data_IF_603907706069
#
_entry.id   IF_603907706069
#
_cell.length_a   1.000
_cell.length_b   1.000
_cell.length_c   1.000
_cell.angle_alpha   90.00
_cell.angle_beta   90.00
_cell.angle_gamma   90.00
#
_symmetry.space_group_name_H-M   'P 1'
#
loop_
_entity.id
_entity.type
_entity.pdbx_description
1 polymer ?
#
# COMPACT_ATOMS: atom_id res chain seq x y z
N UNK A 1 -10.00 0.62 21.00
CA UNK A 1 -9.70 2.10 20.96
C UNK A 1 -8.76 2.97 20.46
N UNK A 2 -7.85 3.11 21.20
CA UNK A 2 -6.60 3.79 20.80
C UNK A 2 -6.44 3.54 19.67
N UNK A 3 -6.10 1.82 19.51
CA UNK A 3 -5.28 1.98 17.67
C UNK A 3 -6.32 2.34 16.65
N UNK A 4 -7.49 2.29 16.75
CA UNK A 4 -8.46 2.72 15.73
C UNK A 4 -8.48 4.52 15.26
N UNK A 5 -7.99 4.85 16.71
CA UNK A 5 -8.13 6.78 16.20
C UNK A 5 -6.38 7.02 15.69
N UNK A 6 -5.77 6.52 16.38
CA UNK A 6 -4.65 6.88 15.91
C UNK A 6 -4.26 6.30 14.22
N UNK A 7 -4.60 5.09 13.70
CA UNK A 7 -4.95 4.59 12.40
C UNK A 7 -5.53 5.67 11.33
N UNK A 8 -6.87 6.31 12.21
CA UNK A 8 -7.85 7.27 11.64
C UNK A 8 -6.91 8.42 11.11
N UNK A 9 -6.08 8.87 12.28
CA UNK A 9 -5.34 10.51 12.47
C UNK A 9 -4.57 10.09 10.97
N UNK A 10 -3.69 8.75 10.93
CA UNK A 10 -2.53 8.75 10.17
C UNK A 10 -3.36 8.60 8.74
N UNK A 11 -4.08 8.07 8.52
CA UNK A 11 -4.84 8.25 6.97
C UNK A 11 -5.42 9.60 6.55
N UNK A 12 -5.64 10.50 7.47
CA UNK A 12 -6.40 11.95 7.01
C UNK A 12 -5.45 12.59 6.56
N UNK A 13 -4.36 12.32 7.15
CA UNK A 13 -3.03 13.35 7.03
C UNK A 13 -2.46 12.84 5.74
N UNK A 14 -2.58 12.00 4.98
CA UNK A 14 -2.24 11.62 3.89
C UNK A 14 -2.55 11.56 2.67
N UNK A 15 -3.50 12.59 2.69
CA UNK A 15 -4.69 12.94 1.42
C UNK A 15 -4.43 14.35 0.90
N UNK A 16 -3.18 14.74 1.48
CA UNK A 16 -2.60 15.78 0.86
C UNK A 16 -1.60 16.00 -0.03
N UNK A 17 -0.41 15.17 0.43
CA UNK A 17 0.44 14.56 -0.01
C UNK A 17 0.47 13.10 -1.43
N UNK A 18 -0.53 12.88 -1.43
CA UNK A 18 -1.06 11.80 -2.57
C UNK A 18 -1.10 12.93 -3.65
N UNK A 19 -1.61 13.67 -3.52
CA UNK A 19 -2.28 14.54 -4.39
C UNK A 19 -1.11 15.03 -5.13
N UNK A 20 -0.08 15.78 -5.01
CA UNK A 20 1.77 16.26 -4.97
C UNK A 20 1.75 15.13 -5.84
N UNK A 21 2.05 13.60 -5.42
CA UNK A 21 2.90 12.71 -5.86
C UNK A 21 2.16 12.37 -7.29
N UNK A 22 0.98 12.21 -7.29
CA UNK A 22 -0.24 11.91 -8.43
C UNK A 22 0.45 13.14 -9.42
N UNK A 23 0.46 14.58 -9.35
CA UNK A 23 1.03 15.70 -10.31
C UNK A 23 2.22 15.06 -10.97
N UNK A 24 3.32 15.17 -9.56
CA UNK A 24 4.59 13.78 -9.99
C UNK A 24 4.13 13.16 -11.19
N UNK A 25 4.12 11.76 -10.52
CA UNK A 25 3.76 10.88 -11.60
C UNK A 25 3.23 11.09 -12.96
N UNK A 26 2.32 11.91 -12.77
CA UNK A 26 1.57 12.62 -14.45
C UNK A 26 2.46 13.05 -15.28
N UNK A 27 4.01 14.14 -14.24
CA UNK A 27 4.92 14.43 -15.48
C UNK A 27 5.96 13.34 -15.70
N UNK A 28 6.21 12.59 -14.90
CA UNK A 28 7.03 11.40 -15.51
C UNK A 28 6.24 10.65 -16.21
N UNK A 29 5.48 10.59 -16.77
CA UNK A 29 4.57 9.73 -17.47
C UNK A 29 4.69 10.40 -18.89
N UNK A 30 4.47 12.32 -19.07
CA UNK A 30 4.63 13.05 -19.69
C UNK A 30 5.85 12.97 -20.53
N UNK A 31 7.31 12.88 -19.32
CA UNK A 31 8.01 13.82 -20.23
C UNK A 31 8.46 12.92 -21.36
N UNK A 32 8.42 11.66 -21.28
CA UNK A 32 9.47 11.08 -22.63
C UNK A 32 8.82 11.55 -23.93
N UNK A 33 7.27 11.97 -23.97
CA UNK A 33 6.27 12.79 -25.20
C UNK A 33 7.46 14.17 -25.43
N UNK A 34 7.63 15.27 -24.15
CA UNK A 34 8.43 16.24 -24.32
C UNK A 34 9.62 15.76 -24.88
N UNK A 35 10.32 15.40 -24.19
CA UNK A 35 12.11 15.55 -24.46
C UNK A 35 12.37 15.02 -26.24
N UNK A 36 11.00 13.94 -26.69
CA UNK A 36 11.27 14.04 -28.13
C UNK A 36 10.59 14.55 -28.77
N UNK A 37 9.97 15.38 -28.75
CA UNK A 37 8.99 16.91 -29.76
C UNK A 37 10.64 17.88 -29.17
N UNK A 38 10.97 17.74 -27.93
CA UNK A 38 12.60 18.75 -27.76
C UNK A 38 13.42 18.14 -28.50
N UNK A 39 13.89 17.13 -28.83
CA UNK A 39 14.83 16.65 -29.52
C UNK A 39 14.47 16.63 -31.39
N UNK A 40 13.44 16.77 -31.87
CA UNK A 40 12.69 16.95 -33.11
C UNK A 40 13.28 18.35 -33.53
N UNK A 41 12.76 18.75 -32.69
CA UNK A 41 13.02 20.39 -33.14
C UNK A 41 14.56 21.15 -32.78
N UNK A 42 15.26 20.56 -31.81
CA UNK A 42 16.96 20.49 -31.72
C UNK A 42 17.47 20.22 -32.87
N UNK A 43 17.14 18.95 -33.72
CA UNK A 43 17.48 18.46 -34.87
C UNK A 43 17.55 19.40 -35.93
N UNK A 44 16.40 20.45 -36.35
CA UNK A 44 16.46 21.18 -36.88
C UNK A 44 17.62 22.11 -36.74
N UNK A 45 18.78 22.41 -35.81
CA UNK A 45 19.53 23.43 -35.52
C UNK A 45 18.99 24.32 -35.30
N UNK A 46 17.97 24.97 -34.89
CA UNK A 46 17.31 26.18 -33.81
C UNK A 46 18.48 25.91 -32.27
N UNK A 47 17.93 27.14 -31.48
CA UNK A 47 18.66 27.34 -30.39
C UNK A 47 17.67 26.71 -29.24
N UNK A 48 18.11 26.36 -27.85
CA UNK A 48 17.08 25.71 -26.87
C UNK A 48 16.28 26.83 -26.69
N UNK A 49 16.16 28.05 -26.51
CA UNK A 49 15.17 29.04 -26.44
C UNK A 49 13.98 28.84 -27.29
N UNK A 50 14.18 28.90 -29.07
CA UNK A 50 13.80 28.67 -30.01
C UNK A 50 12.32 27.81 -30.13
N UNK A 51 13.44 26.83 -29.68
CA UNK A 51 12.76 24.84 -29.18
C UNK A 51 11.67 24.63 -28.11
N UNK A 52 12.05 25.74 -27.06
CA UNK A 52 10.88 25.87 -26.19
C UNK A 52 9.74 26.66 -26.46
N UNK A 53 9.89 27.64 -27.45
CA UNK A 53 8.68 28.57 -27.50
C UNK A 53 7.65 27.93 -28.57
N UNK A 54 8.29 27.01 -29.52
CA UNK A 54 7.71 25.68 -30.59
C UNK A 54 7.08 24.82 -30.19
N UNK A 55 7.33 24.34 -28.53
CA UNK A 55 7.15 23.10 -27.59
C UNK A 55 5.88 23.50 -26.92
N UNK A 56 5.49 24.97 -26.42
CA UNK A 56 4.64 25.43 -25.95
C UNK A 56 3.22 25.21 -26.61
N UNK A 57 2.95 25.11 -27.77
CA UNK A 57 2.24 24.66 -28.83
C UNK A 57 1.53 22.76 -28.86
N UNK A 58 2.66 22.44 -28.57
CA UNK A 58 2.60 20.78 -28.98
C UNK A 58 2.70 20.60 -27.42
N UNK A 59 2.68 21.34 -26.20
CA UNK A 59 2.11 20.62 -24.95
C UNK A 59 1.12 21.18 -24.08
N UNK A 60 0.38 21.65 -24.60
CA UNK A 60 -0.53 22.13 -24.22
C UNK A 60 -1.85 21.66 -23.26
N UNK A 61 -1.60 20.44 -24.10
CA UNK A 61 -3.19 19.34 -23.30
C UNK A 61 -2.08 18.57 -21.91
N UNK A 62 -0.76 18.70 -21.96
CA UNK A 62 -0.18 18.07 -21.01
C UNK A 62 0.10 18.62 -19.78
N UNK A 63 -0.19 17.77 -18.12
CA UNK A 63 -0.11 18.53 -17.37
C UNK A 63 1.10 19.25 -16.73
N UNK A 64 2.64 18.72 -17.56
CA UNK A 64 3.79 18.91 -17.99
C UNK A 64 4.26 20.26 -18.64
N UNK A 65 2.91 20.88 -19.03
CA UNK A 65 2.88 22.34 -19.88
C UNK A 65 3.12 23.25 -18.72
N UNK A 66 2.62 23.25 -17.59
CA UNK A 66 2.63 24.29 -16.68
C UNK A 66 4.39 24.56 -16.25
N UNK A 67 5.06 23.74 -15.93
CA UNK A 67 6.67 23.46 -16.10
C UNK A 67 7.27 24.56 -16.96
N UNK A 68 6.94 24.04 -18.49
CA UNK A 68 7.65 24.34 -19.12
C UNK A 68 7.24 26.35 -19.77
N UNK A 69 6.06 26.19 -19.69
CA UNK A 69 5.44 27.61 -19.65
C UNK A 69 5.77 28.57 -18.66
N UNK A 70 6.22 28.09 -17.44
CA UNK A 70 6.82 28.73 -16.36
C UNK A 70 8.15 29.05 -16.92
N UNK A 71 9.53 27.77 -16.84
CA UNK A 71 10.63 28.42 -17.29
C UNK A 71 10.99 29.33 -18.81
N UNK A 72 10.02 29.32 -19.91
CA UNK A 72 9.69 30.04 -20.46
C UNK A 72 9.35 31.58 -20.98
N UNK A 73 8.29 31.94 -19.22
CA UNK A 73 8.76 32.83 -19.05
C UNK A 73 9.74 33.46 -18.55
N UNK A 74 10.31 33.00 -17.59
CA UNK A 74 11.70 33.42 -16.95
C UNK A 74 12.86 33.43 -17.82
N UNK A 75 13.02 32.39 -18.94
CA UNK A 75 13.88 32.63 -20.25
C UNK A 75 14.05 34.19 -20.92
N UNK A 76 12.55 34.14 -20.92
CA UNK A 76 12.27 35.83 -22.34
C UNK A 76 12.05 37.45 -20.61
N UNK A 77 12.11 36.80 -19.64
CA UNK A 77 12.36 38.62 -18.85
C UNK A 77 13.52 38.53 -18.46
N UNK A 78 14.41 37.34 -18.02
CA UNK A 78 15.62 37.46 -16.92
C UNK A 78 16.59 37.83 -17.81
N UNK A 79 16.75 36.99 -19.37
CA UNK A 79 17.84 36.81 -19.98
C UNK A 79 19.44 36.23 -20.10
N UNK A 80 19.04 35.75 -18.52
CA UNK A 80 19.83 34.75 -17.48
C UNK A 80 20.44 33.00 -18.35
N UNK A 81 21.16 32.26 -18.09
CA UNK A 81 21.38 31.12 -18.62
C UNK A 81 20.57 29.91 -18.11
N UNK A 82 20.14 29.24 -19.00
CA UNK A 82 19.06 28.23 -18.57
C UNK A 82 19.25 27.30 -17.54
N UNK A 83 20.53 27.16 -17.11
CA UNK A 83 21.00 26.60 -15.61
C UNK A 83 20.74 27.58 -14.30
N UNK A 84 20.79 28.88 -14.44
CA UNK A 84 20.50 29.36 -13.21
C UNK A 84 18.93 29.88 -12.90
N UNK A 85 17.81 29.25 -14.41
CA UNK A 85 16.60 29.75 -14.00
C UNK A 85 15.81 28.19 -13.83
N UNK A 86 16.92 27.23 -14.53
CA UNK A 86 16.18 26.17 -13.36
C UNK A 86 16.52 25.38 -12.13
N UNK A 87 18.04 25.88 -11.67
CA UNK A 87 18.63 25.03 -10.49
C UNK A 87 19.12 26.20 -9.58
N UNK A 88 19.00 27.10 -9.71
CA UNK A 88 19.24 28.43 -8.30
C UNK A 88 19.28 28.36 -7.25
N UNK A 89 19.77 28.28 -6.28
CA UNK A 89 19.51 28.21 -5.10
C UNK A 89 18.22 28.51 -4.08
N UNK A 90 17.67 29.87 -4.75
CA UNK A 90 16.93 30.33 -3.67
C UNK A 90 16.05 30.80 -4.67
N UNK A 91 15.83 30.75 -6.23
CA UNK A 91 14.66 30.51 -6.89
C UNK A 91 14.95 29.78 -8.27
N UNK A 92 15.49 28.63 -8.29
CA UNK A 92 15.07 27.48 -9.08
C UNK A 92 13.81 27.01 -9.30
N UNK A 93 13.10 27.18 -10.56
CA UNK A 93 12.16 26.17 -10.84
C UNK A 93 11.80 24.70 -10.43
N UNK A 94 12.91 23.96 -10.41
CA UNK A 94 12.91 22.69 -10.61
C UNK A 94 11.96 22.41 -8.79
N UNK A 95 12.75 23.52 -8.02
CA UNK A 95 12.19 23.01 -6.61
C UNK A 95 10.51 23.60 -6.44
N UNK A 96 9.76 23.77 -7.70
CA UNK A 96 8.15 24.12 -7.43
C UNK A 96 7.95 22.60 -7.97
N UNK A 97 8.57 21.45 -8.45
CA UNK A 97 8.26 20.67 -9.50
C UNK A 97 9.55 19.45 -8.55
N UNK A 98 8.90 18.49 -7.52
CA UNK A 98 9.69 18.01 -7.02
C UNK A 98 10.08 16.62 -7.76
N UNK A 99 9.52 16.14 -9.17
CA UNK A 99 10.36 15.19 -9.59
C UNK A 99 11.99 14.75 -9.88
N UNK A 100 12.77 13.86 -9.43
CA UNK A 100 14.07 13.42 -9.27
C UNK A 100 14.21 13.23 -10.74
N UNK A 101 13.23 12.66 -11.71
CA UNK A 101 13.46 12.64 -12.99
C UNK A 101 13.27 13.30 -13.94
N UNK A 102 12.93 14.72 -14.28
CA UNK A 102 12.17 15.65 -13.97
C UNK A 102 13.40 16.35 -14.40
N UNK A 103 14.24 16.76 -13.04
CA UNK A 103 15.35 17.37 -12.76
C UNK A 103 16.48 16.35 -12.87
N UNK A 104 16.42 15.59 -13.14
CA UNK A 104 17.82 14.88 -13.99
C UNK A 104 17.96 15.09 -15.33
N UNK A 105 16.43 15.05 -16.05
CA UNK A 105 16.91 15.00 -17.60
C UNK A 105 17.03 16.81 -17.73
N UNK A 106 16.21 17.70 -17.07
CA UNK A 106 16.57 19.13 -17.34
C UNK A 106 18.13 19.29 -16.88
N UNK A 107 18.70 18.80 -15.94
CA UNK A 107 20.40 18.84 -16.07
C UNK A 107 20.81 18.33 -17.15
N UNK A 108 20.83 17.28 -17.73
CA UNK A 108 21.42 16.22 -18.65
C UNK A 108 21.00 17.69 -20.13
N UNK A 109 19.94 17.86 -19.82
CA UNK A 109 19.50 19.38 -21.37
C UNK A 109 20.65 20.24 -21.12
N UNK A 110 20.79 20.98 -19.71
CA UNK A 110 21.48 21.47 -19.82
C UNK A 110 22.84 21.65 -19.95
N UNK A 111 23.51 20.54 -19.96
CA UNK A 111 24.51 19.79 -19.81
C UNK A 111 25.43 19.90 -21.04
N UNK A 112 23.60 19.25 -22.40
CA UNK A 112 24.28 18.86 -23.33
C UNK A 112 23.91 20.63 -24.27
N UNK A 113 22.95 21.07 -23.91
CA UNK A 113 23.02 22.50 -24.86
C UNK A 113 24.05 23.03 -25.36
N UNK A 114 25.01 23.47 -23.90
CA UNK A 114 26.56 23.66 -24.40
C UNK A 114 27.12 23.29 -25.47
N UNK A 115 26.97 21.74 -26.28
CA UNK A 115 27.91 20.83 -26.87
C UNK A 115 26.88 21.01 -28.50
N UNK A 116 25.90 21.88 -28.79
CA UNK A 116 25.50 22.24 -29.68
C UNK A 116 24.12 21.47 -30.03
N UNK A 117 23.12 21.94 -31.06
CA UNK A 117 21.73 21.47 -31.26
C UNK A 117 22.06 20.14 -31.34
N UNK A 118 22.95 19.45 -32.26
CA UNK A 118 22.68 17.79 -33.08
C UNK A 118 22.89 17.44 -32.05
N UNK A 119 23.66 17.64 -31.00
CA UNK A 119 23.88 16.56 -29.89
C UNK A 119 23.32 16.73 -28.85
N UNK A 120 22.22 17.69 -28.77
CA UNK A 120 20.72 18.07 -27.75
C UNK A 120 19.72 17.18 -28.61
N UNK A 121 19.68 16.64 -30.24
CA UNK A 121 18.95 16.23 -30.88
C UNK A 121 18.99 14.37 -30.35
N UNK A 122 19.85 13.84 -30.43
CA UNK A 122 20.48 13.01 -30.39
C UNK A 122 20.35 12.29 -29.14
N UNK A 123 20.63 12.94 -28.08
CA UNK A 123 20.64 12.67 -26.65
C UNK A 123 19.28 12.80 -26.24
N UNK A 124 18.89 13.85 -26.44
CA UNK A 124 17.10 13.77 -26.25
C UNK A 124 16.29 12.38 -26.89
N UNK A 125 16.97 12.50 -27.91
CA UNK A 125 16.02 11.13 -28.30
C UNK A 125 16.40 10.26 -27.88
N UNK A 126 17.36 9.76 -27.42
CA UNK A 126 17.69 8.48 -26.34
C UNK A 126 17.32 8.46 -25.44
N UNK A 127 17.58 9.41 -24.22
CA UNK A 127 16.64 9.60 -23.19
C UNK A 127 15.33 9.18 -23.10
N UNK A 128 14.35 9.86 -23.96
CA UNK A 128 13.22 9.71 -24.62
C UNK A 128 12.87 8.17 -24.57
N UNK A 129 13.38 7.71 -25.57
CA UNK A 129 13.06 6.12 -26.14
C UNK A 129 14.03 5.62 -24.72
N UNK A 130 14.76 5.50 -23.99
CA UNK A 130 15.12 4.89 -22.53
C UNK A 130 13.79 5.18 -21.65
N UNK A 131 13.21 6.59 -21.39
CA UNK A 131 12.25 6.43 -20.40
C UNK A 131 11.02 6.03 -21.13
N UNK A 132 10.55 5.58 -22.20
CA UNK A 132 9.33 5.25 -23.00
C UNK A 132 9.96 3.46 -22.90
N UNK A 133 10.59 3.17 -22.58
CA UNK A 133 10.48 1.59 -22.68
C UNK A 133 10.61 1.46 -20.94
N UNK A 134 11.39 2.12 -20.61
CA UNK A 134 10.88 2.20 -19.27
C UNK A 134 9.87 2.20 -18.57
N UNK A 135 8.53 2.74 -19.10
CA UNK A 135 7.11 2.77 -18.95
C UNK A 135 6.78 1.94 -19.51
N UNK A 136 6.72 1.42 -20.82
CA UNK A 136 6.49 0.04 -21.00
C UNK A 136 6.68 -1.36 -20.28
N UNK A 137 8.22 -1.46 -19.58
CA UNK A 137 8.40 -2.12 -18.77
C UNK A 137 7.73 -2.01 -17.60
N UNK A 138 7.71 -1.31 -16.89
CA UNK A 138 6.46 -1.26 -16.05
C UNK A 138 4.98 -1.51 -15.96
N UNK A 139 4.32 -1.38 -16.68
CA UNK A 139 3.27 -1.32 -17.52
C UNK A 139 3.14 -2.95 -17.74
N UNK A 140 4.11 -3.77 -18.08
CA UNK A 140 4.14 -5.02 -18.48
C UNK A 140 4.13 -5.68 -17.03
N UNK A 141 5.06 -4.89 -16.35
CA UNK A 141 5.26 -5.90 -14.83
C UNK A 141 4.16 -5.57 -14.32
N UNK A 142 3.25 -4.74 -14.20
CA UNK A 142 2.24 -4.32 -13.81
C UNK A 142 0.78 -5.06 -13.95
N UNK A 143 0.77 -5.29 -15.36
CA UNK A 143 -0.23 -6.77 -15.77
C UNK A 143 -0.01 -8.12 -15.26
N UNK A 144 1.73 -8.18 -15.50
CA UNK A 144 1.95 -9.94 -15.07
C UNK A 144 2.01 -9.61 -13.50
N UNK A 145 1.70 -8.77 -12.68
CA UNK A 145 1.62 -8.97 -11.14
C UNK A 145 0.34 -8.56 -11.08
N UNK A 146 -1.22 -7.78 -11.77
CA UNK A 146 -2.18 -7.89 -11.70
C UNK A 146 -2.83 -8.68 -10.95
N UNK A 147 -2.67 -9.91 -11.29
CA UNK A 147 -3.49 -11.33 -10.69
C UNK A 147 -2.88 -11.25 -8.76
N UNK A 148 -1.44 -11.72 -9.06
CA UNK A 148 -0.91 -11.71 -7.65
C UNK A 148 -1.04 -10.70 -6.45
N UNK A 149 -0.98 -9.25 -6.77
CA UNK A 149 -1.26 -8.06 -6.48
C UNK A 149 -3.22 -7.96 -6.16
N UNK A 150 -3.56 -8.55 -6.84
CA UNK A 150 -5.38 -8.60 -6.10
C UNK A 150 -5.64 -9.60 -5.21
N UNK A 151 -4.84 -11.08 -5.33
CA UNK A 151 -5.03 -11.88 -4.66
C UNK A 151 -4.39 -11.31 -3.15
N UNK A 152 -3.63 -11.00 -3.51
CA UNK A 152 -2.66 -10.06 -1.88
C UNK A 152 -3.49 -9.18 -1.28
N UNK A 153 -4.28 -8.23 -2.15
CA UNK A 153 -5.12 -7.61 -1.61
C UNK A 153 -6.21 -7.90 -0.72
N UNK A 154 -6.89 -8.66 -1.45
CA UNK A 154 -8.11 -9.65 -0.61
C UNK A 154 -7.80 -10.75 0.20
N UNK A 155 -6.44 -10.99 0.04
CA UNK A 155 -5.89 -11.74 1.33
C UNK A 155 -5.78 -11.11 2.61
N UNK A 156 -4.70 -9.73 2.29
CA UNK A 156 -4.81 -8.90 3.40
C UNK A 156 -6.30 -8.16 3.85
N UNK A 157 -6.98 -7.89 3.16
CA UNK A 157 -8.04 -7.15 3.75
C UNK A 157 -9.33 -8.07 4.50
N UNK A 158 -9.74 -9.27 3.74
CA UNK A 158 -10.54 -10.19 3.62
C UNK A 158 -10.21 -11.39 4.65
N UNK A 159 -9.10 -12.48 3.88
CA UNK A 159 -8.78 -13.58 4.44
C UNK A 159 -8.51 -13.81 5.14
N UNK A 160 -7.44 -12.70 5.76
CA UNK A 160 -6.41 -13.25 6.88
C UNK A 160 -7.05 -12.68 7.76
N UNK A 161 -7.56 -11.78 8.36
CA UNK A 161 -9.06 -11.26 9.40
C UNK A 161 -9.88 -12.38 9.44
N UNK A 162 -10.29 -12.67 8.54
CA UNK A 162 -11.64 -13.71 8.37
C UNK A 162 -11.37 -15.19 8.92
N UNK A 163 -10.18 -15.76 8.62
CA UNK A 163 -9.44 -16.61 9.06
C UNK A 163 -9.19 -16.61 10.33
N UNK A 164 -8.49 -15.69 10.81
CA UNK A 164 -8.16 -15.32 12.60
C UNK A 164 -9.25 -15.44 13.03
N UNK A 165 -10.65 -14.58 12.80
CA UNK A 165 -12.02 -14.34 13.29
C UNK A 165 -12.73 -15.89 13.29
N UNK A 166 -12.59 -16.77 12.40
CA UNK A 166 -13.12 -18.58 12.30
C UNK A 166 -11.93 -19.19 13.49
N UNK A 167 -10.94 -19.07 13.48
CA UNK A 167 -9.84 -19.81 14.62
C UNK A 167 -10.11 -19.23 15.84
N UNK A 168 -10.38 -18.09 16.33
CA UNK A 168 -10.87 -17.88 17.87
C UNK A 168 -12.59 -18.49 17.67
N UNK A 169 -13.23 -18.58 16.95
CA UNK A 169 -14.19 -18.88 16.74
C UNK A 169 -14.25 -20.41 17.09
N UNK A 170 -13.41 -21.01 16.37
CA UNK A 170 -13.44 -22.69 16.26
C UNK A 170 -12.77 -22.82 17.82
N UNK A 171 -11.91 -22.29 18.48
CA UNK A 171 -11.26 -22.44 19.64
C UNK A 171 -12.07 -22.20 20.62
N UNK A 172 -13.37 -21.09 20.79
CA UNK A 172 -14.33 -20.93 21.69
C UNK A 172 -15.13 -22.20 21.60
N UNK A 173 -15.56 -22.60 20.14
CA UNK A 173 -16.27 -23.91 19.91
C UNK A 173 -15.65 -25.10 20.78
N UNK A 174 -14.24 -25.34 20.63
CA UNK A 174 -14.29 -26.21 21.36
C UNK A 174 -13.93 -26.27 22.93
N UNK A 175 -13.56 -25.40 23.39
CA UNK A 175 -13.74 -25.25 24.68
C UNK A 175 -15.04 -25.28 25.76
N UNK A 176 -16.48 -25.22 24.38
CA UNK A 176 -17.74 -25.43 24.81
C UNK A 176 -17.76 -26.92 25.14
N UNK A 177 -17.24 -27.76 23.69
CA UNK A 177 -17.55 -28.98 23.67
C UNK A 177 -17.07 -29.98 25.15
N UNK A 178 -15.76 -29.03 25.27
CA UNK A 178 -15.22 -29.87 26.99
C UNK A 178 -15.84 -29.35 27.92
N UNK A 179 -16.32 -27.98 27.76
CA UNK A 179 -17.08 -28.01 29.35
C UNK A 179 -18.45 -28.78 29.56
N UNK A 180 -18.96 -29.00 27.99
CA UNK A 180 -20.48 -29.65 27.95
C UNK A 180 -20.49 -30.94 28.21
N UNK A 181 -19.33 -31.74 27.43
CA UNK A 181 -18.77 -32.86 28.08
C UNK A 181 -18.33 -32.84 29.45
N UNK A 182 -17.70 -32.37 30.16
CA UNK A 182 -17.35 -32.14 31.48
C UNK A 182 -18.71 -32.46 32.68
N UNK A 183 -19.89 -31.45 32.91
CA UNK A 183 -21.07 -31.42 33.01
C UNK A 183 -21.93 -32.65 32.86
N UNK A 184 -22.33 -33.21 31.99
CA UNK A 184 -22.53 -34.55 31.48
C UNK A 184 -21.63 -35.67 32.16
N UNK A 185 -20.48 -35.52 32.11
CA UNK A 185 -19.96 -36.99 32.82
C UNK A 185 -19.98 -36.49 34.30
N UNK A 186 -19.73 -35.64 35.01
CA UNK A 186 -20.03 -34.86 36.71
C UNK A 186 -21.25 -35.84 36.69
N UNK A 187 -22.58 -35.52 36.17
CA UNK A 187 -24.03 -36.26 36.07
C UNK A 187 -23.79 -37.92 36.16
N UNK A 188 -23.31 -38.22 34.85
CA UNK A 188 -23.28 -39.81 35.11
C UNK A 188 -22.64 -40.24 36.16
N UNK A 189 -21.30 -39.96 37.04
CA UNK A 189 -20.34 -40.59 37.58
C UNK A 189 -21.17 -40.70 39.04
N UNK A 190 -22.53 -39.98 39.59
CA UNK A 190 -23.25 -39.72 40.75
C UNK A 190 -23.59 -40.87 40.69
N UNK A 191 -23.88 -42.20 39.93
CA UNK A 191 -24.49 -43.65 39.93
C UNK A 191 -23.60 -44.71 40.25
N UNK A 192 -22.46 -44.54 40.33
CA UNK A 192 -20.85 -45.27 40.05
C UNK A 192 -20.25 -46.21 41.23
N UNK A 193 -20.35 -47.01 41.83
CA UNK A 193 -19.54 -47.41 42.91
C UNK A 193 -18.19 -47.40 42.66
N UNK A 194 -17.35 -46.42 44.00
CA UNK A 194 -16.55 -45.56 44.18
C UNK A 194 -15.02 -46.00 43.41
N UNK A 195 -15.10 -47.38 43.78
CA UNK A 195 -13.35 -47.94 43.64
C UNK A 195 -12.83 -48.78 42.54
N UNK A 196 -13.93 -48.82 41.10
CA UNK A 196 -13.35 -48.30 39.65
C UNK A 196 -13.36 -47.13 39.46
N UNK A 197 -14.21 -45.95 39.61
CA UNK A 197 -14.60 -44.66 39.54
C UNK A 197 -13.07 -44.32 39.19
N UNK A 198 -12.23 -44.03 40.54
CA UNK A 198 -11.21 -43.67 40.59
C UNK A 198 -10.19 -43.18 39.49
N UNK A 199 -9.66 -44.59 38.89
CA UNK A 199 -8.57 -44.93 38.06
C UNK A 199 -9.27 -43.84 37.27
N UNK A 200 -10.37 -44.07 36.60
CA UNK A 200 -11.34 -43.44 35.32
C UNK A 200 -11.46 -41.96 35.21
N UNK A 201 -11.96 -41.81 36.90
CA UNK A 201 -12.40 -40.01 36.99
C UNK A 201 -10.87 -39.40 36.78
N UNK A 202 -9.47 -40.11 37.44
CA UNK A 202 -8.27 -39.43 37.18
C UNK A 202 -7.64 -38.95 35.90
N UNK A 203 -7.74 -40.21 34.81
CA UNK A 203 -7.56 -39.97 33.56
C UNK A 203 -8.41 -39.03 32.46
N UNK A 204 -9.62 -38.92 33.04
CA UNK A 204 -10.88 -38.19 32.30
C UNK A 204 -10.33 -37.00 32.95
N UNK A 205 -10.15 -36.55 34.32
CA UNK A 205 -10.00 -35.71 34.74
C UNK A 205 -8.51 -34.59 34.29
N UNK A 206 -7.98 -35.77 34.23
CA UNK A 206 -5.96 -34.34 33.71
C UNK A 206 -6.77 -34.46 31.86
N UNK A 207 -7.46 -35.12 31.19
CA UNK A 207 -8.07 -34.24 30.26
C UNK A 207 -8.99 -33.36 30.02
N UNK A 208 -10.02 -33.51 30.93
CA UNK A 208 -11.36 -32.19 30.66
C UNK A 208 -10.62 -31.15 31.29
N UNK A 209 -9.40 -31.17 32.22
CA UNK A 209 -8.56 -29.82 32.88
C UNK A 209 -7.60 -29.31 31.45
N UNK A 210 -7.40 -29.61 31.17
CA UNK A 210 -6.44 -29.16 29.55
C UNK A 210 -6.97 -27.65 28.87
N UNK A 211 -8.57 -28.41 28.60
CA UNK A 211 -8.95 -26.68 28.07
C UNK A 211 -9.42 -25.18 29.22
N UNK A 212 -9.23 -25.87 30.21
CA UNK A 212 -9.40 -25.15 31.25
C UNK A 212 -7.76 -24.21 31.11
N UNK A 213 -6.87 -24.92 31.11
CA UNK A 213 -5.64 -24.32 31.37
C UNK A 213 -5.27 -23.34 29.99
N UNK A 214 -6.08 -23.06 28.87
CA UNK A 214 -5.59 -22.05 28.10
C UNK A 214 -6.89 -20.99 27.81
N UNK A 215 -6.44 -20.40 28.24
CA UNK A 215 -7.58 -18.83 28.72
C UNK A 215 -7.80 -18.40 27.12
N UNK A 216 -9.18 -18.45 26.74
CA UNK A 216 -10.09 -18.07 25.36
C UNK A 216 -8.79 -16.50 25.50
N UNK A 217 -9.12 -15.67 26.25
CA UNK A 217 -8.74 -13.91 26.11
C UNK A 217 -7.25 -14.06 25.52
N UNK A 218 -6.29 -15.15 26.67
CA UNK A 218 -4.68 -15.12 25.81
C UNK A 218 -4.53 -15.48 24.24
N UNK A 219 -5.52 -16.47 24.00
CA UNK A 219 -5.60 -17.60 22.16
C UNK A 219 -5.87 -15.93 21.59
N UNK A 220 -7.19 -15.32 21.84
CA UNK A 220 -7.29 -14.47 20.94
C UNK A 220 -6.13 -13.24 20.26
N UNK A 221 -5.89 -12.65 21.72
CA UNK A 221 -4.70 -11.62 21.98
C UNK A 221 -2.99 -12.39 20.31
N UNK A 222 -3.06 -13.39 21.25
CA UNK A 222 -1.91 -14.23 20.11
C UNK A 222 -2.71 -14.03 18.43
N UNK A 223 -3.94 -14.64 18.12
CA UNK A 223 -4.11 -14.49 16.56
C UNK A 223 -4.27 -13.08 16.42
N UNK A 224 -4.95 -12.34 17.11
CA UNK A 224 -4.80 -10.82 16.83
C UNK A 224 -3.31 -10.35 16.69
N UNK A 225 -2.73 -10.36 17.06
CA UNK A 225 -1.24 -10.11 16.61
C UNK A 225 -0.69 -10.63 15.59
N UNK A 226 -1.01 -11.96 15.32
CA UNK A 226 -0.84 -12.56 14.26
C UNK A 226 -1.39 -12.36 13.41
N UNK A 227 -2.72 -11.64 12.57
CA UNK A 227 -3.35 -11.11 11.85
C UNK A 227 -3.01 -9.42 11.54
N UNK A 228 -2.84 -9.11 12.41
CA UNK A 228 -1.94 -7.82 12.21
C UNK A 228 -0.48 -7.90 11.50
N UNK A 229 0.42 -8.55 12.11
CA UNK A 229 1.42 -9.08 11.36
C UNK A 229 1.40 -9.40 9.89
N UNK A 230 0.41 -10.16 9.89
CA UNK A 230 0.50 -10.59 8.11
C UNK A 230 -0.17 -9.88 7.45
N UNK A 231 -1.12 -8.62 7.96
CA UNK A 231 -1.71 -7.73 7.09
C UNK A 231 -0.54 -7.23 6.98
N UNK A 232 0.03 -6.33 7.69
CA UNK A 232 1.40 -5.56 7.40
C UNK A 232 2.34 -5.69 6.62
N UNK A 233 2.56 -7.47 7.06
CA UNK A 233 3.46 -7.87 5.55
C UNK A 233 2.91 -7.67 4.20
N UNK A 234 1.96 -8.26 4.16
CA UNK A 234 1.04 -8.64 2.62
C UNK A 234 1.23 -7.03 2.29
N UNK A 235 1.02 -5.99 3.36
CA UNK A 235 0.32 -4.44 2.37
C UNK A 235 1.26 -3.61 2.19
N UNK A 236 2.91 -4.19 3.07
CA UNK A 236 4.14 -3.79 2.67
C UNK A 236 4.50 -3.74 1.24
N UNK A 237 4.77 -5.20 0.81
CA UNK A 237 5.10 -6.18 -0.21
C UNK A 237 4.13 -5.92 -1.09
N UNK A 238 2.44 -5.55 -1.26
CA UNK A 238 1.54 -4.73 -2.03
C UNK A 238 1.93 -2.82 -2.55
N UNK A 239 2.11 -2.87 -1.13
CA UNK A 239 2.88 -1.08 -1.79
C UNK A 239 3.98 -0.93 -2.35
N UNK A 240 4.89 -1.97 -2.25
CA UNK A 240 6.15 -1.98 -3.10
C UNK A 240 6.13 -1.85 -4.28
N UNK A 241 5.49 -3.24 -4.53
CA UNK A 241 4.83 -3.38 -6.10
C UNK A 241 4.20 -2.43 -6.64
N UNK A 242 3.64 -1.96 -5.83
CA UNK A 242 2.16 -1.40 -6.69
C UNK A 242 2.70 0.74 -6.61
N UNK A 243 3.37 0.67 -5.82
CA UNK A 243 4.01 2.56 -5.58
C UNK A 243 5.16 2.21 -5.66
N UNK A 244 6.28 1.57 -5.77
CA UNK A 244 7.74 1.82 -5.97
C UNK A 244 8.03 2.75 -4.55
N UNK A 245 8.85 3.98 -5.34
CA UNK A 245 9.79 4.97 -3.83
C UNK A 245 8.85 5.67 -3.67
N UNK A 246 7.38 5.59 -3.82
CA UNK A 246 6.28 6.56 -3.32
C UNK A 246 5.91 6.16 -2.24
N UNK A 247 6.90 6.33 -0.83
CA UNK A 247 6.72 5.67 0.95
C UNK A 247 5.52 6.36 1.39
N UNK A 248 5.24 7.85 0.72
CA UNK A 248 3.39 8.08 1.44
C UNK A 248 2.30 7.33 0.54
N UNK A 249 2.01 7.11 -0.65
CA UNK A 249 0.99 6.24 -0.58
C UNK A 249 1.42 4.99 -0.40
N UNK A 250 2.19 3.92 0.13
CA UNK A 250 2.65 2.76 0.86
C UNK A 250 2.40 3.26 1.90
N UNK A 251 2.65 4.00 3.13
CA UNK A 251 2.27 3.98 4.37
C UNK A 251 0.66 4.30 4.52
N UNK A 252 -0.16 4.80 3.51
CA UNK A 252 -1.75 4.81 3.15
C UNK A 252 -2.45 4.01 2.74
N UNK A 253 -1.88 3.09 2.20
CA UNK A 253 -2.70 2.10 2.05
C UNK A 253 -2.17 0.76 2.69
N UNK A 254 -0.97 0.78 3.35
CA UNK A 254 -0.45 -0.41 4.58
C UNK A 254 -1.77 0.25 6.09
N UNK A 255 -1.99 1.11 6.30
CA UNK A 255 -3.01 1.88 7.34
C UNK A 255 -4.54 1.66 6.84
N UNK A 256 -4.61 1.78 5.66
CA UNK A 256 -6.23 1.32 5.47
C UNK A 256 -6.29 0.10 5.39
N UNK A 257 -5.32 -1.17 5.25
CA UNK A 257 -6.05 -2.37 4.87
C UNK A 257 -5.62 -3.01 6.24
N UNK A 258 -4.26 -2.51 7.07
CA UNK A 258 -4.67 -2.81 8.92
C UNK A 258 -6.52 -2.46 9.37
N UNK A 259 -6.76 -0.84 8.93
CA UNK A 259 -7.78 -0.92 9.34
C UNK A 259 -9.10 -1.55 9.13
N UNK A 260 -9.56 -2.17 7.97
CA UNK A 260 -10.14 -2.35 7.29
C UNK A 260 -9.93 -4.20 8.43
N UNK A 261 -9.06 -4.89 8.10
CA UNK A 261 -8.74 -6.24 8.27
C UNK A 261 -9.09 -5.87 9.72
N UNK A 262 -8.65 -5.69 10.71
CA UNK A 262 -9.14 -5.17 12.16
C UNK A 262 -10.89 -4.91 12.19
N UNK A 263 -11.59 -4.25 11.41
CA UNK A 263 -13.01 -4.16 11.80
C UNK A 263 -13.52 -4.92 11.42
N UNK A 264 -12.66 -6.26 10.14
CA UNK A 264 -13.65 -7.13 9.96
C UNK A 264 -13.35 -8.53 10.49
N UNK A 265 -11.60 -8.25 11.25
CA UNK A 265 -11.35 -9.62 12.42
C UNK A 265 -12.18 -9.22 13.66
N UNK A 266 -12.79 -7.87 13.78
CA UNK A 266 -13.46 -7.50 15.45
C UNK A 266 -15.45 -7.99 14.85
N UNK A 267 -15.63 -7.84 13.55
CA UNK A 267 -16.95 -8.26 13.60
C UNK A 267 -17.31 -9.92 13.61
N UNK A 268 -16.27 -10.39 12.71
CA UNK A 268 -16.41 -11.91 12.78
C UNK A 268 -16.25 -12.41 13.87
N UNK A 269 -15.30 -12.43 14.75
CA UNK A 269 -15.19 -12.63 16.01
C UNK A 269 -16.39 -12.08 17.16
N UNK A 270 -17.23 -11.13 17.22
CA UNK A 270 -18.23 -10.90 17.74
C UNK A 270 -19.47 -11.48 17.28
N UNK A 271 -19.90 -11.76 16.03
CA UNK A 271 -20.48 -12.66 15.60
C UNK A 271 -20.80 -14.00 15.91
N UNK A 272 -19.63 -14.53 15.44
CA UNK A 272 -18.95 -16.01 16.08
C UNK A 272 -19.61 -16.43 17.54
N UNK A 273 -18.83 -15.32 18.68
CA UNK A 273 -19.13 -14.59 20.10
C UNK A 273 -21.00 -14.63 19.99
N UNK A 274 -21.66 -14.02 19.60
CA UNK A 274 -22.76 -13.70 19.30
C UNK A 274 -23.55 -15.27 19.03
N UNK A 275 -23.27 -16.29 17.85
CA UNK A 275 -24.25 -17.03 17.53
C UNK A 275 -24.09 -18.10 19.18
N UNK A 276 -22.85 -18.32 19.01
CA UNK A 276 -22.65 -19.54 20.27
C UNK A 276 -23.67 -18.51 21.41
N UNK A 277 -23.39 -17.86 21.86
CA UNK A 277 -24.52 -17.18 22.78
C UNK A 277 -26.30 -17.72 23.16
N UNK A 278 -26.39 -17.31 21.92
CA UNK A 278 -27.92 -17.64 21.58
C UNK A 278 -28.27 -19.46 21.25
N UNK A 279 -27.11 -20.08 20.60
CA UNK A 279 -27.30 -21.88 21.05
C UNK A 279 -27.19 -22.15 22.53
N UNK A 280 -26.47 -21.23 23.14
CA UNK A 280 -26.57 -21.79 24.63
C UNK A 280 -27.71 -21.60 25.13
N UNK A 281 -28.09 -20.40 24.94
CA UNK A 281 -29.74 -19.93 25.44
C UNK A 281 -30.69 -21.00 25.01
N UNK A 282 -30.25 -21.93 23.60
CA UNK A 282 -31.41 -22.65 23.61
C UNK A 282 -31.56 -23.92 23.61
N UNK A 283 -30.25 -24.05 24.66
CA UNK A 283 -29.67 -25.79 25.07
C UNK A 283 -30.22 -25.64 26.66
N UNK A 284 -30.09 -24.49 27.26
CA UNK A 284 -30.72 -24.28 28.15
C UNK A 284 -32.25 -24.51 28.73
N UNK A 285 -32.75 -24.38 27.88
CA UNK A 285 -34.22 -23.89 27.94
C UNK A 285 -34.85 -25.43 27.50
N UNK A 286 -34.38 -26.52 26.47
CA UNK A 286 -34.57 -27.11 26.21
C UNK A 286 -34.48 -28.67 27.21
#
# INVERSE_FOLDING_TARGET
MIGITIIIYIYLIQLEFEKVSEKIFKYEEELPTVLYQISMEAGTGKPLESVFEVLQNSIKTLNIAEFFKELIYFLKLRGTNLREILFNKDYGIIKKYPSKLLSSCMKAIVDISEKGSYYVSETLKSIASYLDNAIEVNKFTDEVLSETTSEMKITSYIFAPLAGGIIVGMMSILIMIFLSVQGQLEESLLGIPKQKLSEIISIIGWILELPKQISLEYFQIVIGIYVIEMVLILSWFLGEITYGEDEIRKLKEIGKYILISLLIYTFISLSIYGIIRILLYNIQVA
#
